data_IF_167667084306
#
_entry.id   IF_167667084306
#
_cell.length_a   1.000
_cell.length_b   1.000
_cell.length_c   1.000
_cell.angle_alpha   90.00
_cell.angle_beta   90.00
_cell.angle_gamma   90.00
#
_symmetry.space_group_name_H-M   'P 1'
#
loop_
_entity.id
_entity.type
_entity.pdbx_description
1 polymer ?
#
# COMPACT_ATOMS: atom_id res chain seq x y z
N UNK A 1 -38.60 -55.96 -42.02
CA UNK A 1 -38.89 -54.45 -41.88
C UNK A 1 -37.81 -53.35 -41.76
N UNK A 2 -37.24 -52.52 -42.12
CA UNK A 2 -36.11 -51.94 -42.85
C UNK A 2 -35.52 -51.03 -42.23
N UNK A 3 -34.31 -51.74 -41.53
CA UNK A 3 -33.30 -50.68 -40.66
C UNK A 3 -33.12 -49.15 -41.35
N UNK A 4 -32.47 -48.69 -40.49
CA UNK A 4 -31.63 -47.24 -40.77
C UNK A 4 -32.67 -45.87 -41.06
N UNK A 5 -33.09 -45.62 -39.95
CA UNK A 5 -33.42 -44.51 -39.80
C UNK A 5 -32.82 -43.76 -38.36
N UNK A 6 -31.82 -42.46 -38.22
CA UNK A 6 -31.47 -42.06 -37.16
C UNK A 6 -29.94 -41.73 -36.95
N UNK A 7 -29.12 -42.05 -38.54
CA UNK A 7 -27.68 -41.77 -38.35
C UNK A 7 -27.63 -39.94 -38.37
N UNK A 8 -28.59 -39.18 -37.76
CA UNK A 8 -28.46 -37.87 -38.20
C UNK A 8 -28.11 -36.54 -36.77
N UNK A 9 -28.83 -37.52 -35.22
CA UNK A 9 -28.81 -36.79 -34.33
C UNK A 9 -27.04 -36.73 -34.03
N UNK A 10 -26.11 -36.80 -34.88
CA UNK A 10 -24.72 -36.59 -34.62
C UNK A 10 -23.95 -35.48 -34.82
N UNK A 11 -24.26 -34.17 -35.00
CA UNK A 11 -23.58 -33.29 -35.55
C UNK A 11 -24.51 -31.54 -34.76
N UNK A 12 -25.22 -31.69 -33.85
CA UNK A 12 -25.59 -30.79 -33.41
C UNK A 12 -24.92 -30.91 -32.04
N UNK A 13 -24.31 -31.73 -30.98
CA UNK A 13 -23.98 -31.59 -30.08
C UNK A 13 -22.42 -31.48 -30.02
N UNK A 14 -21.83 -31.32 -30.76
CA UNK A 14 -20.55 -31.09 -30.95
C UNK A 14 -20.01 -29.49 -31.21
N UNK A 15 -21.33 -28.43 -31.05
CA UNK A 15 -20.84 -27.10 -30.95
C UNK A 15 -21.84 -26.42 -29.78
N UNK A 16 -21.22 -26.99 -28.77
CA UNK A 16 -20.95 -26.57 -27.10
C UNK A 16 -20.30 -26.64 -26.28
N UNK A 17 -18.36 -27.58 -26.96
CA UNK A 17 -17.41 -27.52 -26.61
C UNK A 17 -16.30 -26.49 -26.75
N UNK A 18 -16.40 -25.29 -27.70
CA UNK A 18 -15.73 -23.95 -27.95
C UNK A 18 -15.88 -22.65 -27.49
N UNK A 19 -16.82 -22.80 -26.40
CA UNK A 19 -17.38 -21.32 -25.95
C UNK A 19 -16.36 -20.87 -24.53
N UNK A 20 -15.06 -21.23 -24.09
CA UNK A 20 -14.28 -21.09 -22.95
C UNK A 20 -13.22 -20.23 -23.25
N UNK A 21 -12.37 -20.18 -25.03
CA UNK A 21 -11.41 -20.00 -25.17
C UNK A 21 -11.45 -18.15 -25.49
N UNK A 22 -10.64 -17.36 -24.74
CA UNK A 22 -10.87 -15.80 -24.81
C UNK A 22 -11.99 -15.03 -24.23
N UNK A 23 -12.70 -15.08 -23.01
CA UNK A 23 -12.68 -13.89 -22.35
C UNK A 23 -11.93 -13.44 -21.99
N UNK A 24 -11.29 -12.27 -22.76
CA UNK A 24 -10.63 -10.96 -22.89
C UNK A 24 -11.05 -10.60 -21.73
N UNK A 25 -10.42 -9.71 -20.52
CA UNK A 25 -11.12 -8.70 -20.18
C UNK A 25 -11.31 -7.53 -21.13
N UNK A 26 -12.67 -7.18 -21.13
CA UNK A 26 -13.31 -5.59 -21.64
C UNK A 26 -11.49 -4.54 -20.99
N UNK A 27 -10.78 -4.34 -22.49
CA UNK A 27 -9.65 -3.56 -22.49
C UNK A 27 -10.82 -2.37 -22.01
N UNK A 28 -10.73 -1.79 -20.57
CA UNK A 28 -10.81 -0.67 -20.12
C UNK A 28 -9.52 -0.12 -20.44
N UNK A 29 -9.50 0.99 -21.35
CA UNK A 29 -8.37 1.75 -22.08
C UNK A 29 -7.77 2.54 -20.69
N UNK A 30 -6.93 1.78 -20.10
CA UNK A 30 -6.65 2.33 -19.19
C UNK A 30 -5.51 4.08 -20.08
N UNK A 31 -6.21 5.27 -19.16
CA UNK A 31 -5.62 6.32 -19.89
C UNK A 31 -4.08 6.37 -19.61
N UNK A 32 -3.37 7.69 -19.98
CA UNK A 32 -1.98 7.56 -19.94
C UNK A 32 -1.75 6.98 -18.58
N UNK A 33 -0.61 5.84 -18.88
CA UNK A 33 0.34 5.58 -17.62
C UNK A 33 1.19 6.47 -17.09
N UNK A 34 0.86 7.34 -16.92
CA UNK A 34 1.84 8.48 -16.33
C UNK A 34 1.86 8.93 -14.79
N UNK A 35 1.15 8.48 -14.20
CA UNK A 35 0.77 8.07 -12.83
C UNK A 35 2.26 7.38 -12.51
N UNK A 36 2.66 7.66 -10.83
CA UNK A 36 3.95 7.33 -10.38
C UNK A 36 3.87 5.47 -10.63
N UNK A 37 2.35 5.10 -10.67
CA UNK A 37 2.22 3.36 -10.83
C UNK A 37 2.52 3.13 -12.03
N UNK A 38 2.26 3.78 -13.04
CA UNK A 38 2.96 3.52 -14.98
C UNK A 38 4.18 3.16 -14.80
N UNK A 39 4.86 4.27 -14.42
CA UNK A 39 6.30 4.71 -14.41
C UNK A 39 7.34 3.74 -13.61
N UNK A 40 6.45 2.63 -12.73
CA UNK A 40 6.90 2.31 -12.33
C UNK A 40 6.89 0.56 -13.35
N UNK A 41 5.99 0.35 -13.48
CA UNK A 41 5.38 -0.81 -14.62
C UNK A 41 6.74 -1.16 -15.33
N UNK A 42 6.48 0.43 -16.59
CA UNK A 42 7.51 0.59 -17.74
C UNK A 42 8.60 0.20 -17.13
N UNK A 43 9.22 1.03 -16.26
CA UNK A 43 10.58 1.32 -15.60
C UNK A 43 11.02 -0.27 -15.22
N UNK A 44 10.63 -0.96 -14.98
CA UNK A 44 10.48 -2.95 -14.58
C UNK A 44 10.34 -3.84 -15.34
N UNK A 45 9.71 -3.34 -16.80
CA UNK A 45 8.98 -4.31 -18.00
C UNK A 45 8.21 -5.18 -17.57
N UNK A 46 6.93 -5.11 -16.56
CA UNK A 46 6.84 -6.33 -15.84
C UNK A 46 5.80 -6.98 -16.90
N UNK A 47 5.73 -8.29 -16.60
CA UNK A 47 4.51 -8.92 -17.51
C UNK A 47 3.32 -8.44 -16.78
N UNK A 48 2.04 -9.12 -17.64
CA UNK A 48 0.56 -8.52 -17.04
C UNK A 48 0.34 -8.87 -15.46
N UNK A 49 0.84 -10.70 -15.56
CA UNK A 49 0.58 -11.74 -14.41
C UNK A 49 1.45 -10.72 -13.39
N UNK A 50 2.88 -10.51 -13.41
CA UNK A 50 3.57 -9.77 -12.38
C UNK A 50 2.36 -8.26 -11.83
N UNK A 51 2.40 -7.45 -12.79
CA UNK A 51 1.95 -6.25 -12.61
C UNK A 51 0.26 -6.89 -12.29
N UNK A 52 -0.48 -7.58 -12.16
CA UNK A 52 -1.46 -7.76 -11.72
C UNK A 52 -1.29 -8.72 -9.75
N UNK A 53 -0.58 -9.45 -9.77
CA UNK A 53 0.58 -9.92 -8.36
C UNK A 53 0.56 -8.91 -7.46
N UNK A 54 1.38 -8.13 -8.03
CA UNK A 54 2.03 -6.88 -7.52
C UNK A 54 0.92 -5.87 -6.88
N UNK A 55 -0.32 -5.52 -7.65
CA UNK A 55 -1.28 -4.92 -7.12
C UNK A 55 -2.42 -5.33 -6.14
N UNK A 56 -2.53 -6.64 -6.70
CA UNK A 56 -3.23 -7.58 -5.55
C UNK A 56 -2.40 -7.32 -4.16
N UNK A 57 -1.10 -7.50 -4.07
CA UNK A 57 -0.35 -7.61 -2.70
C UNK A 57 -0.31 -5.81 -2.06
N UNK A 58 -0.08 -5.12 -3.51
CA UNK A 58 -0.69 -3.75 -2.86
C UNK A 58 -1.35 -3.66 -2.15
N UNK A 59 -2.94 -3.80 -2.35
CA UNK A 59 -4.24 -3.86 -2.01
C UNK A 59 -4.21 -4.45 -0.52
N UNK A 60 -3.92 -6.00 -0.57
CA UNK A 60 -3.76 -6.43 0.73
C UNK A 60 -3.29 -5.85 1.81
N UNK A 61 -1.46 -5.66 1.51
CA UNK A 61 -1.03 -4.39 2.21
C UNK A 61 -1.38 -3.31 2.91
N UNK A 62 -2.08 -2.96 1.69
CA UNK A 62 -2.76 -1.12 2.10
C UNK A 62 -3.96 -1.58 3.44
N UNK A 63 -4.71 -2.66 2.85
CA UNK A 63 -5.89 -3.18 3.92
C UNK A 63 -5.13 -3.52 5.23
N UNK A 64 -4.50 -4.39 5.11
CA UNK A 64 -3.99 -4.76 6.82
C UNK A 64 -2.80 -3.34 7.36
N UNK A 65 -1.97 -2.46 6.48
CA UNK A 65 -1.16 -1.48 7.02
C UNK A 65 -2.37 -0.20 7.38
N UNK A 66 -3.70 -0.51 6.98
CA UNK A 66 -4.85 0.73 7.76
C UNK A 66 -5.13 0.20 8.72
N UNK A 67 -5.79 -1.58 9.07
CA UNK A 67 -6.16 -2.02 10.23
C UNK A 67 -5.15 -1.66 11.34
N UNK A 68 -3.97 -2.11 11.24
CA UNK A 68 -2.68 -1.94 11.87
C UNK A 68 -2.47 -0.52 12.52
N UNK A 69 -2.85 0.47 11.78
CA UNK A 69 -2.50 2.38 12.26
C UNK A 69 -3.83 2.81 12.84
N UNK A 70 -5.02 2.15 12.24
CA UNK A 70 -6.03 2.13 13.03
C UNK A 70 -6.15 1.68 14.30
N UNK A 71 -5.34 0.31 14.70
CA UNK A 71 -5.85 0.14 16.13
C UNK A 71 -4.73 0.34 17.02
N UNK A 72 -3.72 0.46 16.55
CA UNK A 72 -2.73 1.61 17.35
C UNK A 72 -2.89 2.47 17.78
N UNK A 73 -3.61 3.48 16.81
CA UNK A 73 -4.44 5.11 17.27
C UNK A 73 -5.32 4.79 18.73
N UNK A 74 -6.24 3.40 18.33
CA UNK A 74 -7.39 3.29 19.08
C UNK A 74 -6.95 2.96 20.60
N UNK A 75 -5.26 2.38 20.94
CA UNK A 75 -4.87 2.11 21.81
C UNK A 75 -4.11 2.96 22.83
N UNK A 76 -3.72 4.30 21.75
CA UNK A 76 -3.20 5.49 22.10
C UNK A 76 -4.19 6.09 22.97
N UNK A 77 -4.85 6.30 21.88
CA UNK A 77 -6.40 7.19 22.63
C UNK A 77 -6.79 6.24 24.10
N UNK A 78 -7.00 4.97 24.31
CA UNK A 78 -7.59 4.54 25.42
C UNK A 78 -6.16 4.77 26.81
N UNK A 79 -4.86 4.65 26.20
CA UNK A 79 -4.05 5.07 27.06
C UNK A 79 -4.11 6.74 27.54
N UNK A 80 -3.97 7.36 26.21
CA UNK A 80 -3.84 9.00 26.64
C UNK A 80 -5.37 9.18 27.85
N UNK A 81 -6.60 8.02 27.77
CA UNK A 81 -7.15 8.76 28.76
C UNK A 81 -7.09 8.51 29.89
N UNK A 82 -6.35 6.72 29.88
CA UNK A 82 -6.30 6.08 31.80
C UNK A 82 -5.40 7.00 31.91
N UNK A 83 -4.17 7.82 31.12
CA UNK A 83 -3.31 8.72 31.61
C UNK A 83 -3.93 10.22 32.63
N UNK A 84 -5.17 10.46 31.74
CA UNK A 84 -5.86 11.66 32.71
C UNK A 84 -6.05 11.21 34.06
N UNK A 85 -6.33 10.03 34.73
CA UNK A 85 -6.84 9.81 36.25
C UNK A 85 -5.69 10.13 37.05
N UNK A 86 -5.49 10.68 37.72
CA UNK A 86 -4.42 11.32 38.32
C UNK A 86 -4.02 10.19 39.72
N UNK A 87 -4.86 8.95 39.81
CA UNK A 87 -4.34 7.94 40.98
C UNK A 87 -4.24 6.69 39.34
N UNK A 88 -4.18 6.82 38.23
CA UNK A 88 -3.54 5.68 37.32
C UNK A 88 -2.20 5.31 38.09
N UNK A 89 -2.06 3.88 38.03
CA UNK A 89 -0.98 3.38 38.19
C UNK A 89 -0.20 3.15 36.88
N UNK A 90 1.31 2.50 37.37
CA UNK A 90 2.42 2.13 36.17
C UNK A 90 1.44 0.38 35.39
N UNK A 91 1.13 -0.04 36.62
CA UNK A 91 0.47 -1.84 36.55
C UNK A 91 -0.71 -1.77 35.68
N UNK A 92 -1.99 -0.36 36.28
CA UNK A 92 -2.82 -0.40 35.22
C UNK A 92 -3.06 0.13 33.88
N UNK A 93 -1.86 1.05 33.45
CA UNK A 93 -1.52 0.91 31.98
C UNK A 93 -0.88 0.01 31.33
N UNK A 94 -0.14 -0.95 31.82
CA UNK A 94 1.26 -2.02 31.29
C UNK A 94 0.44 -2.51 30.42
N UNK A 95 -0.80 -3.26 30.72
CA UNK A 95 -2.00 -3.83 29.56
C UNK A 95 -1.36 -3.36 27.86
N UNK A 96 -2.27 -1.86 28.06
CA UNK A 96 -2.58 -0.79 26.81
C UNK A 96 -0.91 -0.43 26.66
N UNK A 97 -0.02 -0.33 26.98
CA UNK A 97 1.57 -0.37 26.92
C UNK A 97 2.00 -1.71 26.19
N UNK A 98 1.54 -2.47 26.21
CA UNK A 98 2.23 -4.06 25.91
C UNK A 98 1.19 -4.01 24.31
N UNK A 99 -0.16 -4.02 24.28
CA UNK A 99 -0.74 -4.08 23.19
C UNK A 99 -0.36 -2.81 21.92
N UNK A 100 0.01 -1.81 22.49
CA UNK A 100 1.22 -0.63 21.36
C UNK A 100 2.04 -1.44 20.97
N UNK A 101 2.77 -2.13 21.67
CA UNK A 101 4.26 -2.82 21.14
C UNK A 101 3.77 -3.83 20.56
N UNK A 102 3.04 -4.80 20.84
CA UNK A 102 2.15 -5.93 19.84
C UNK A 102 2.29 -5.46 18.55
N UNK A 103 1.44 -4.35 18.19
CA UNK A 103 1.42 -3.73 17.34
C UNK A 103 2.13 -3.28 16.66
N UNK A 104 3.34 -2.73 16.97
CA UNK A 104 3.98 -2.28 15.75
C UNK A 104 5.01 -3.07 15.66
N UNK A 105 5.04 -4.02 16.42
CA UNK A 105 5.90 -5.35 15.86
C UNK A 105 5.20 -6.18 14.43
N UNK A 106 3.49 -6.11 14.91
CA UNK A 106 2.77 -6.64 13.41
C UNK A 106 3.52 -5.45 13.02
N UNK A 107 3.64 -4.01 12.89
CA UNK A 107 3.89 -3.24 11.55
C UNK A 107 4.54 -3.51 11.00
N UNK A 108 6.18 -3.67 11.57
CA UNK A 108 7.18 -4.44 10.97
C UNK A 108 7.28 -5.69 10.27
N UNK A 109 6.83 -6.43 10.62
CA UNK A 109 6.34 -7.80 10.40
C UNK A 109 5.73 -7.53 8.92
N UNK A 110 5.07 -7.06 8.98
CA UNK A 110 3.60 -6.68 7.71
C UNK A 110 4.60 -6.06 7.09
N UNK A 111 4.99 -5.29 7.07
CA UNK A 111 6.34 -4.13 5.99
C UNK A 111 7.37 -5.62 5.75
N UNK A 112 7.86 -6.56 6.48
CA UNK A 112 9.03 -7.42 6.30
C UNK A 112 7.73 -8.17 5.13
N UNK A 113 7.45 -8.38 5.44
CA UNK A 113 6.16 -9.57 4.65
C UNK A 113 6.39 -8.89 3.06
N UNK A 114 5.41 -7.86 2.98
CA UNK A 114 5.52 -6.86 1.56
C UNK A 114 6.47 -7.16 0.80
N UNK A 115 7.99 -6.88 1.74
CA UNK A 115 9.00 -6.61 1.08
C UNK A 115 9.03 -8.35 0.26
N UNK A 116 9.20 -9.21 1.21
CA UNK A 116 9.50 -10.42 0.54
C UNK A 116 8.63 -11.02 -0.19
N UNK A 117 7.15 -10.78 -0.02
CA UNK A 117 5.94 -10.55 -1.33
C UNK A 117 6.47 -10.00 -2.99
N UNK A 118 7.10 -9.31 -2.90
CA UNK A 118 7.49 -8.40 -4.04
C UNK A 118 8.49 -9.03 -4.61
N UNK A 119 9.41 -9.82 -3.90
CA UNK A 119 10.87 -10.52 -3.96
C UNK A 119 10.47 -11.51 -5.23
N UNK A 120 9.00 -12.01 -4.61
CA UNK A 120 8.77 -13.88 -4.96
C UNK A 120 7.88 -13.37 -6.46
N UNK A 121 7.17 -12.11 -6.51
CA UNK A 121 6.92 -11.64 -7.75
C UNK A 121 7.83 -11.15 -9.21
N UNK A 122 8.53 -10.29 -8.31
CA UNK A 122 9.90 -10.24 -9.16
C UNK A 122 11.08 -10.55 -9.62
N UNK A 123 11.86 -11.02 -10.89
CA UNK A 123 13.28 -11.62 -10.83
C UNK A 123 13.86 -10.59 -10.15
N UNK A 124 15.58 -11.05 -9.67
CA UNK A 124 16.31 -10.63 -9.04
C UNK A 124 16.52 -9.56 -9.55
N UNK A 125 17.15 -9.28 -10.76
CA UNK A 125 17.56 -7.85 -11.51
C UNK A 125 16.33 -7.01 -11.65
N UNK A 126 14.98 -7.40 -11.82
CA UNK A 126 14.21 -6.49 -11.42
C UNK A 126 13.79 -5.84 -9.97
N UNK A 127 14.12 -6.66 -9.39
CA UNK A 127 13.91 -5.85 -7.80
C UNK A 127 14.89 -5.15 -7.50
N UNK A 128 16.27 -5.26 -7.65
CA UNK A 128 17.65 -4.03 -7.53
C UNK A 128 16.74 -2.80 -8.34
N UNK A 129 16.72 -2.62 -9.48
CA UNK A 129 15.50 -1.73 -10.38
C UNK A 129 14.88 -0.86 -9.17
N UNK A 130 13.93 -1.96 -8.77
CA UNK A 130 13.00 -1.73 -8.08
C UNK A 130 13.44 -0.51 -6.66
N UNK A 131 14.18 -1.74 -6.08
CA UNK A 131 14.50 -0.87 -4.85
C UNK A 131 14.88 0.46 -5.05
N UNK A 132 16.04 0.39 -6.03
CA UNK A 132 16.83 2.03 -6.49
C UNK A 132 15.52 3.02 -7.18
N UNK A 133 14.34 2.71 -7.67
CA UNK A 133 13.77 3.52 -7.66
C UNK A 133 12.91 3.95 -6.45
N UNK A 134 12.41 3.24 -5.91
CA UNK A 134 12.07 3.26 -4.30
C UNK A 134 13.07 4.30 -3.36
N UNK A 135 14.00 3.98 -3.58
CA UNK A 135 15.03 4.46 -2.71
C UNK A 135 15.17 6.71 -3.08
N UNK A 136 15.20 6.59 -4.70
CA UNK A 136 15.26 7.98 -5.35
C UNK A 136 13.75 8.50 -4.64
N UNK A 137 12.56 7.73 -4.78
CA UNK A 137 11.31 8.24 -4.45
C UNK A 137 11.42 8.77 -2.92
N UNK A 138 12.29 7.47 -1.61
CA UNK A 138 11.97 8.58 -0.56
C UNK A 138 13.29 9.69 0.02
N UNK A 139 13.54 10.00 -1.27
CA UNK A 139 15.04 11.02 -1.02
C UNK A 139 13.78 12.10 -1.57
N UNK A 140 13.21 12.03 -2.30
CA UNK A 140 12.40 12.95 -2.82
C UNK A 140 11.02 13.41 -1.64
N UNK A 141 10.52 12.31 -1.09
CA UNK A 141 10.11 12.64 0.15
C UNK A 141 10.80 13.12 0.88
N UNK A 142 11.68 13.00 1.33
CA UNK A 142 12.65 13.64 2.72
C UNK A 142 12.68 14.79 2.42
N UNK A 143 13.02 15.20 1.08
CA UNK A 143 12.79 17.15 0.57
C UNK A 143 11.92 17.43 1.01
N UNK A 144 11.06 17.36 0.12
CA UNK A 144 9.56 17.56 0.62
C UNK A 144 9.50 17.83 1.92
N UNK A 145 9.53 17.00 2.65
CA UNK A 145 9.37 16.93 4.19
C UNK A 145 10.19 18.28 5.12
N UNK A 146 11.30 18.34 4.66
CA UNK A 146 12.58 19.29 5.24
C UNK A 146 11.99 20.97 4.57
N UNK A 147 11.45 20.60 3.60
CA UNK A 147 10.70 21.95 2.63
C UNK A 147 9.65 22.55 3.42
N UNK A 148 9.15 21.60 3.63
CA UNK A 148 7.48 21.66 4.30
C UNK A 148 8.15 22.42 5.99
N UNK A 149 8.89 22.02 6.42
CA UNK A 149 9.17 22.11 8.05
C UNK A 149 10.00 23.39 7.82
N UNK A 150 11.00 23.51 6.80
CA UNK A 150 11.49 24.60 6.60
C UNK A 150 10.22 26.20 6.32
N UNK A 151 9.52 25.96 5.58
CA UNK A 151 8.10 26.89 5.42
C UNK A 151 7.67 27.32 6.72
N UNK A 152 7.13 26.02 7.41
CA UNK A 152 6.33 25.69 8.49
C UNK A 152 7.27 26.61 9.52
N UNK A 153 8.57 26.72 10.10
CA UNK A 153 9.49 27.36 10.84
C UNK A 153 9.51 29.01 10.45
N UNK A 154 9.85 29.30 9.12
CA UNK A 154 9.79 30.39 8.61
C UNK A 154 8.33 31.34 8.93
N UNK A 155 7.42 30.89 8.53
CA UNK A 155 6.18 31.24 8.99
C UNK A 155 5.70 31.82 10.03
N UNK A 156 6.16 30.69 11.16
CA UNK A 156 5.90 30.79 12.49
C UNK A 156 6.84 32.21 13.57
N UNK A 157 8.08 32.48 12.65
CA UNK A 157 8.69 32.86 13.40
C UNK A 157 8.18 34.63 12.52
N UNK A 158 7.70 34.76 11.02
CA UNK A 158 7.11 35.94 10.93
C UNK A 158 5.83 35.94 11.90
N UNK A 159 5.25 35.38 12.00
CA UNK A 159 4.32 35.42 12.64
C UNK A 159 3.53 35.40 14.26
N UNK A 160 4.92 35.03 15.12
CA UNK A 160 4.93 34.57 16.14
C UNK A 160 6.56 34.95 17.12
N UNK A 161 7.27 35.37 16.12
CA UNK A 161 8.59 35.68 16.06
C UNK A 161 8.34 37.35 16.93
N UNK A 162 8.92 37.60 17.94
CA UNK A 162 9.06 38.85 18.52
C UNK A 162 10.15 39.46 18.07
N UNK A 163 9.63 40.91 16.94
CA UNK A 163 10.30 41.91 16.99
C UNK A 163 11.83 42.23 16.74
N UNK A 164 12.44 41.78 15.77
CA UNK A 164 14.04 42.49 15.75
C UNK A 164 13.77 44.18 16.59
N UNK A 165 14.28 44.72 17.47
CA UNK A 165 14.31 45.80 18.35
C UNK A 165 13.81 46.84 17.52
N UNK A 166 12.20 47.35 17.80
CA UNK A 166 12.15 48.45 17.61
C UNK A 166 12.81 49.40 19.14
N UNK A 167 13.29 50.64 18.87
CA UNK A 167 13.98 51.02 20.40
C UNK A 167 13.14 51.95 21.01
N UNK A 168 13.30 51.37 22.31
CA UNK A 168 12.79 52.07 23.25
C UNK A 168 13.78 53.38 23.45
N UNK A 169 13.19 54.59 23.89
CA UNK A 169 14.43 55.71 24.20
C UNK A 169 14.21 55.67 26.05
#
# INVERSE_FOLDING_TARGET
>A
MKKTRFAVIGLVVFLLTTGALYAQPVGEEKGPRDGPKGRIVQALNLTPEQESRLEENRKAQRQEMKRLHEAVKEKHTKLQEALKNPYVTRKGVQPLANEIKSLHAQLIDSRINGIFAVKEILTSEQFARFQEITEKQQEHVKKRQEHIKERFLQWRDEKFGRGKGQDMP
#
